data_IF_171164034710
#
_entry.id   IF_171164034710
#
_cell.length_a   1.000
_cell.length_b   1.000
_cell.length_c   1.000
_cell.angle_alpha   90.00
_cell.angle_beta   90.00
_cell.angle_gamma   90.00
#
_symmetry.space_group_name_H-M   'P 1'
#
loop_
_entity.id
_entity.type
_entity.pdbx_description
1 polymer ?
#
# COMPACT_ATOMS: atom_id res chain seq x y z
N UNK A 1 -23.80 -0.66 -10.91
CA UNK A 1 -23.28 -2.05 -10.35
C UNK A 1 -21.48 -2.14 -10.14
N UNK A 2 -21.11 -2.77 -9.55
CA UNK A 2 -19.48 -2.60 -8.85
C UNK A 2 -18.96 -3.80 -9.80
N UNK A 3 -17.44 -3.57 -10.23
CA UNK A 3 -17.04 -5.08 -10.58
C UNK A 3 -17.03 -6.32 -9.67
N UNK A 4 -17.51 -5.65 -8.25
CA UNK A 4 -17.17 -6.99 -7.42
C UNK A 4 -18.52 -7.47 -7.47
N UNK A 5 -19.40 -6.92 -7.50
CA UNK A 5 -21.27 -7.33 -7.54
C UNK A 5 -21.05 -8.41 -8.78
N UNK A 6 -20.48 -8.09 -10.00
CA UNK A 6 -20.47 -8.83 -11.25
C UNK A 6 -19.82 -9.70 -10.83
N UNK A 7 -18.64 -9.80 -10.26
CA UNK A 7 -17.69 -11.00 -10.49
C UNK A 7 -18.62 -12.02 -9.38
N UNK A 8 -19.18 -11.96 -8.48
CA UNK A 8 -20.33 -12.58 -7.27
C UNK A 8 -21.15 -13.38 -8.05
N UNK A 9 -21.59 -12.49 -9.08
CA UNK A 9 -22.84 -12.97 -9.54
C UNK A 9 -22.34 -14.24 -10.76
N UNK A 10 -21.43 -13.97 -11.20
CA UNK A 10 -20.45 -14.58 -12.20
C UNK A 10 -20.16 -16.64 -11.89
N UNK A 11 -19.57 -16.01 -10.62
CA UNK A 11 -19.54 -16.96 -9.40
C UNK A 11 -20.39 -17.80 -8.98
N UNK A 12 -21.70 -16.97 -8.59
CA UNK A 12 -22.83 -17.78 -8.30
C UNK A 12 -23.41 -18.85 -9.62
N UNK A 13 -23.11 -18.27 -10.88
CA UNK A 13 -23.76 -19.15 -12.09
C UNK A 13 -22.60 -20.43 -12.65
N UNK A 14 -21.36 -20.06 -11.86
CA UNK A 14 -20.51 -20.89 -12.18
C UNK A 14 -20.60 -22.02 -11.11
N UNK A 15 -20.72 -21.59 -9.93
CA UNK A 15 -21.58 -22.37 -8.77
C UNK A 15 -22.33 -23.64 -9.16
N UNK A 16 -23.35 -23.06 -9.52
CA UNK A 16 -24.87 -23.83 -10.25
C UNK A 16 -24.49 -24.50 -11.18
N UNK A 17 -23.72 -24.32 -12.22
CA UNK A 17 -23.25 -25.33 -13.48
C UNK A 17 -22.14 -26.36 -12.87
N UNK A 18 -21.62 -25.82 -11.72
CA UNK A 18 -20.38 -27.14 -11.08
C UNK A 18 -21.42 -27.82 -10.42
N UNK A 19 -22.33 -27.53 -10.13
CA UNK A 19 -23.10 -28.20 -9.30
C UNK A 19 -24.08 -29.50 -10.03
N UNK A 20 -24.55 -29.05 -11.38
CA UNK A 20 -25.22 -29.43 -12.53
C UNK A 20 -24.68 -30.72 -12.99
N UNK A 21 -23.44 -29.88 -13.41
CA UNK A 21 -22.44 -31.31 -13.76
C UNK A 21 -21.42 -32.15 -13.08
N UNK A 22 -21.71 -32.26 -11.61
CA UNK A 22 -21.55 -32.95 -10.64
C UNK A 22 -22.71 -34.36 -10.43
N UNK A 23 -23.70 -33.44 -10.22
CA UNK A 23 -24.97 -34.35 -10.01
C UNK A 23 -25.34 -35.26 -11.39
N UNK A 24 -24.94 -35.28 -12.63
CA UNK A 24 -25.30 -35.56 -13.81
C UNK A 24 -23.80 -36.55 -14.35
N UNK A 25 -22.55 -36.29 -13.15
CA UNK A 25 -21.55 -37.41 -13.48
C UNK A 25 -22.61 -38.44 -12.36
N UNK A 26 -22.60 -38.20 -11.55
CA UNK A 26 -23.34 -39.06 -10.71
C UNK A 26 -24.54 -40.17 -10.76
N UNK A 27 -25.19 -39.02 -11.98
CA UNK A 27 -26.40 -39.57 -12.31
C UNK A 27 -25.82 -40.68 -13.20
N UNK A 28 -24.83 -40.92 -14.14
CA UNK A 28 -24.14 -41.57 -15.68
C UNK A 28 -23.77 -42.94 -15.16
N UNK A 29 -23.60 -43.36 -13.87
CA UNK A 29 -23.58 -44.66 -13.57
C UNK A 29 -22.37 -45.73 -14.60
N UNK A 30 -22.40 -46.77 -13.90
CA UNK A 30 -21.59 -47.66 -14.49
C UNK A 30 -21.28 -47.52 -15.89
N UNK A 31 -20.51 -47.58 -16.29
CA UNK A 31 -19.98 -48.17 -17.56
C UNK A 31 -21.07 -49.70 -18.45
N UNK A 32 -22.11 -48.98 -18.85
CA UNK A 32 -22.47 -50.40 -19.74
C UNK A 32 -21.48 -50.93 -20.29
N UNK A 33 -21.59 -52.74 -20.49
CA UNK A 33 -20.90 -53.73 -21.25
C UNK A 33 -21.65 -53.22 -23.05
N UNK A 34 -20.38 -54.05 -23.99
CA UNK A 34 -20.56 -53.15 -25.23
C UNK A 34 -21.34 -53.14 -26.14
N UNK A 35 -21.48 -52.29 -27.13
CA UNK A 35 -22.53 -51.53 -27.34
C UNK A 35 -22.87 -50.37 -27.89
N UNK A 36 -24.16 -49.72 -28.29
CA UNK A 36 -24.48 -48.44 -28.30
C UNK A 36 -24.91 -47.62 -27.46
N UNK A 37 -25.24 -48.22 -26.09
CA UNK A 37 -25.15 -47.81 -25.21
C UNK A 37 -24.10 -47.45 -24.52
N UNK A 38 -22.89 -48.18 -24.36
CA UNK A 38 -21.90 -47.56 -24.22
C UNK A 38 -20.73 -46.70 -25.03
N UNK A 39 -21.67 -46.45 -26.25
CA UNK A 39 -21.41 -45.28 -27.39
C UNK A 39 -21.72 -44.42 -26.97
N UNK A 40 -23.15 -44.23 -26.31
CA UNK A 40 -23.32 -43.19 -25.71
C UNK A 40 -23.19 -42.27 -24.44
N UNK A 41 -23.16 -43.61 -23.35
CA UNK A 41 -22.11 -43.39 -21.92
C UNK A 41 -20.64 -42.90 -22.11
N UNK A 42 -20.05 -43.30 -23.43
CA UNK A 42 -18.66 -42.25 -23.37
C UNK A 42 -18.76 -41.45 -23.58
N UNK A 43 -20.07 -40.70 -24.88
CA UNK A 43 -20.08 -39.53 -25.54
C UNK A 43 -20.52 -38.72 -24.41
N UNK A 44 -21.09 -38.79 -23.54
CA UNK A 44 -22.14 -38.13 -22.64
C UNK A 44 -20.71 -37.71 -21.15
N UNK A 45 -20.21 -38.58 -20.79
CA UNK A 45 -19.07 -38.78 -20.10
C UNK A 45 -17.46 -37.53 -20.44
N UNK A 46 -17.51 -37.77 -21.91
CA UNK A 46 -16.35 -37.09 -22.64
C UNK A 46 -16.99 -35.23 -22.83
N UNK A 47 -18.32 -35.19 -22.62
CA UNK A 47 -19.09 -34.02 -22.66
C UNK A 47 -18.78 -33.57 -21.31
N UNK A 48 -19.12 -34.05 -20.62
CA UNK A 48 -19.10 -33.23 -18.83
C UNK A 48 -17.83 -33.47 -18.43
N UNK A 49 -16.90 -34.19 -18.91
CA UNK A 49 -15.10 -33.71 -18.46
C UNK A 49 -14.94 -32.46 -18.80
N UNK A 50 -15.59 -32.35 -20.48
CA UNK A 50 -15.48 -30.97 -20.87
C UNK A 50 -16.24 -29.63 -20.56
N UNK A 51 -16.76 -29.78 -19.88
CA UNK A 51 -17.68 -28.94 -19.32
C UNK A 51 -16.96 -29.01 -17.76
N UNK A 52 -16.37 -29.71 -17.47
CA UNK A 52 -15.92 -29.64 -16.13
C UNK A 52 -14.40 -28.90 -16.14
N UNK A 53 -13.39 -29.18 -17.12
CA UNK A 53 -12.61 -28.32 -17.87
C UNK A 53 -12.49 -26.85 -18.07
N UNK A 54 -14.08 -26.53 -18.75
CA UNK A 54 -14.26 -25.30 -19.40
C UNK A 54 -15.01 -24.79 -17.73
N UNK A 55 -15.10 -25.14 -16.68
CA UNK A 55 -15.49 -24.00 -15.54
C UNK A 55 -14.15 -24.17 -14.52
N UNK A 56 -13.42 -24.81 -14.98
CA UNK A 56 -12.00 -24.87 -14.19
C UNK A 56 -11.31 -23.73 -14.62
N UNK A 57 -11.11 -23.36 -16.30
CA UNK A 57 -10.40 -22.66 -16.66
C UNK A 57 -11.07 -21.26 -16.21
N UNK A 58 -12.79 -21.02 -15.70
CA UNK A 58 -13.14 -19.87 -15.75
C UNK A 58 -13.07 -19.39 -14.17
N UNK A 59 -12.82 -20.58 -13.40
CA UNK A 59 -12.31 -20.45 -12.05
C UNK A 59 -11.18 -19.41 -12.42
N UNK A 60 -10.30 -19.89 -13.12
CA UNK A 60 -8.61 -19.28 -13.17
C UNK A 60 -9.12 -17.51 -13.31
N UNK A 61 -9.59 -17.78 -14.60
CA UNK A 61 -10.23 -16.21 -14.92
C UNK A 61 -10.71 -15.17 -14.04
N UNK A 62 -11.55 -16.17 -13.69
CA UNK A 62 -12.54 -14.85 -12.48
C UNK A 62 -11.87 -14.71 -11.20
N UNK A 63 -10.39 -16.01 -10.61
CA UNK A 63 -10.11 -15.45 -9.89
C UNK A 63 -8.92 -14.36 -9.73
N UNK A 64 -8.13 -14.25 -11.28
CA UNK A 64 -7.37 -13.24 -11.67
C UNK A 64 -8.02 -12.13 -11.63
N UNK A 65 -9.79 -12.02 -12.37
CA UNK A 65 -10.05 -10.69 -12.75
C UNK A 65 -10.63 -10.24 -11.30
N UNK A 66 -10.66 -10.86 -10.48
CA UNK A 66 -10.92 -10.52 -8.94
C UNK A 66 -9.82 -10.13 -7.98
N UNK A 67 -8.74 -10.46 -8.24
CA UNK A 67 -7.43 -9.96 -7.89
C UNK A 67 -7.24 -8.77 -8.94
N UNK A 68 -7.18 -8.42 -9.96
CA UNK A 68 -6.81 -7.12 -10.53
C UNK A 68 -7.69 -5.94 -10.50
N UNK A 69 -9.01 -6.39 -9.82
CA UNK A 69 -9.77 -5.53 -9.59
C UNK A 69 -9.92 -4.88 -8.14
N UNK A 70 -9.33 -6.13 -7.24
CA UNK A 70 -9.14 -5.28 -6.02
C UNK A 70 -7.29 -4.61 -5.86
N UNK A 71 -6.37 -5.07 -6.78
CA UNK A 71 -5.67 -4.29 -6.69
C UNK A 71 -4.99 -3.34 -7.30
N UNK A 72 -6.63 -2.68 -8.59
CA UNK A 72 -6.65 -1.34 -8.87
C UNK A 72 -7.68 -0.67 -7.65
N UNK A 73 -7.96 -1.44 -7.35
CA UNK A 73 -8.90 -0.22 -5.89
C UNK A 73 -8.03 -0.09 -4.69
N UNK A 74 -6.94 -0.65 -4.32
CA UNK A 74 -5.79 -0.29 -3.91
C UNK A 74 -4.55 0.76 -4.14
N UNK A 75 -4.32 0.61 -5.41
CA UNK A 75 -3.92 1.78 -6.45
C UNK A 75 -4.21 2.93 -6.30
N UNK A 76 -5.34 3.27 -5.90
CA UNK A 76 -5.56 5.05 -5.47
C UNK A 76 -5.23 5.23 -4.74
N UNK A 77 -5.31 4.46 -3.38
CA UNK A 77 -5.32 4.66 -2.06
C UNK A 77 -3.62 4.86 -2.33
N UNK A 78 -3.13 3.88 -2.94
CA UNK A 78 -1.50 3.87 -2.51
C UNK A 78 -0.75 5.26 -3.48
N UNK A 79 -1.63 6.07 -4.38
CA UNK A 79 -1.29 7.69 -4.95
C UNK A 79 -1.63 8.31 -3.64
N UNK A 80 -2.51 8.23 -3.37
CA UNK A 80 -3.23 9.33 -2.46
C UNK A 80 -2.07 9.45 -0.90
N UNK A 81 -1.50 8.15 -0.79
CA UNK A 81 0.01 8.21 0.55
C UNK A 81 1.07 8.65 0.20
N UNK A 82 1.22 8.23 -0.96
CA UNK A 82 2.59 9.24 -1.99
C UNK A 82 2.19 10.53 -2.15
N UNK A 83 0.85 10.77 -2.24
CA UNK A 83 0.99 12.41 -2.13
C UNK A 83 1.01 13.08 -1.33
N UNK A 84 0.18 12.47 0.01
CA UNK A 84 0.18 13.06 1.34
C UNK A 84 1.77 12.74 1.78
N UNK A 85 2.41 12.01 1.57
CA UNK A 85 4.04 11.67 1.99
C UNK A 85 5.05 12.48 1.60
N UNK A 86 4.69 12.99 0.34
CA UNK A 86 5.25 14.00 -0.58
C UNK A 86 5.14 15.83 0.74
N UNK A 87 3.71 15.78 0.48
CA UNK A 87 3.44 16.99 1.61
C UNK A 87 4.40 16.91 2.51
N UNK A 88 4.01 15.79 3.02
CA UNK A 88 4.26 15.85 4.96
C UNK A 88 5.96 16.00 4.68
N UNK A 89 6.99 15.28 4.01
CA UNK A 89 8.33 15.78 3.44
C UNK A 89 8.16 17.01 3.32
N UNK A 90 7.70 17.87 2.89
CA UNK A 90 7.92 19.12 2.55
C UNK A 90 7.66 20.31 3.91
N UNK A 91 6.29 19.57 4.59
CA UNK A 91 6.34 20.32 5.71
C UNK A 91 7.47 20.24 6.67
N UNK A 92 8.06 18.86 6.93
CA UNK A 92 8.97 18.61 7.71
C UNK A 92 10.48 19.30 7.47
N UNK A 93 10.91 19.44 5.95
CA UNK A 93 11.71 20.75 5.72
C UNK A 93 11.12 21.80 6.25
N UNK A 94 10.15 22.77 5.83
CA UNK A 94 9.81 24.08 6.53
C UNK A 94 9.83 23.82 8.10
N UNK A 95 9.64 22.89 9.02
CA UNK A 95 9.86 22.91 10.60
C UNK A 95 11.21 23.19 10.30
N UNK A 96 12.51 22.56 9.93
CA UNK A 96 13.56 22.20 10.12
C UNK A 96 14.15 23.63 9.72
N UNK A 97 13.75 23.99 8.52
CA UNK A 97 14.59 25.53 7.95
C UNK A 97 13.66 26.29 9.60
N UNK A 98 13.11 26.74 10.20
CA UNK A 98 12.12 27.11 10.82
C UNK A 98 12.85 27.23 12.69
N UNK A 99 13.44 25.44 12.70
CA UNK A 99 14.23 25.37 13.55
C UNK A 99 15.44 26.02 13.41
N UNK A 100 16.03 25.68 12.71
CA UNK A 100 17.41 26.27 12.17
C UNK A 100 17.23 27.71 12.36
N UNK A 101 16.32 28.81 11.85
CA UNK A 101 16.16 30.45 12.67
C UNK A 101 16.15 30.33 13.57
N UNK A 102 15.28 29.80 14.63
CA UNK A 102 14.98 30.09 16.48
C UNK A 102 16.38 29.49 17.10
N UNK A 103 17.29 28.74 16.40
CA UNK A 103 18.34 28.17 17.21
C UNK A 103 19.56 29.44 16.70
N UNK A 104 18.79 30.09 15.51
CA UNK A 104 20.07 31.44 14.95
C UNK A 104 19.52 32.79 16.49
N UNK A 105 18.22 32.33 16.54
CA UNK A 105 17.73 33.99 17.10
C UNK A 105 18.30 33.84 18.62
N UNK A 106 18.36 32.48 18.90
CA UNK A 106 18.43 31.94 20.33
C UNK A 106 19.84 32.36 20.42
N UNK A 107 20.89 32.18 19.34
CA UNK A 107 22.31 32.48 20.02
C UNK A 107 22.64 34.09 19.64
N UNK A 108 21.74 34.88 18.91
CA UNK A 108 22.04 36.47 19.23
C UNK A 108 20.98 36.67 20.37
N UNK A 109 20.35 36.19 20.97
CA UNK A 109 19.91 36.82 21.95
C UNK A 109 20.89 36.69 23.26
N UNK A 110 21.80 35.17 23.58
CA UNK A 110 22.66 34.87 24.22
C UNK A 110 23.74 35.59 23.95
N UNK A 111 24.63 35.95 22.91
CA UNK A 111 25.12 37.24 22.36
C UNK A 111 24.80 38.66 23.21
N UNK A 112 23.94 39.21 22.80
CA UNK A 112 23.15 40.40 23.53
C UNK A 112 23.20 40.42 24.76
N UNK A 113 22.86 39.19 25.73
CA UNK A 113 22.39 38.74 27.19
C UNK A 113 24.06 39.10 27.67
N UNK A 114 25.02 38.51 26.55
CA UNK A 114 26.56 38.19 27.55
C UNK A 114 27.16 40.04 27.52
N UNK A 115 26.80 40.34 25.85
CA UNK A 115 27.49 41.96 25.81
C UNK A 115 26.86 42.65 27.20
N UNK A 116 26.01 42.45 27.71
CA UNK A 116 25.27 43.61 28.33
C UNK A 116 25.26 42.92 30.09
N UNK A 117 25.53 42.03 30.26
CA UNK A 117 26.67 41.41 30.92
C UNK A 117 28.06 42.05 31.42
N UNK A 118 28.55 41.56 30.57
CA UNK A 118 29.84 42.16 30.28
C UNK A 118 30.19 43.87 30.44
N UNK A 119 29.29 44.48 29.98
CA UNK A 119 28.96 46.50 29.90
C UNK A 119 28.48 46.66 31.73
N UNK A 120 27.81 45.68 32.08
CA UNK A 120 27.60 45.87 33.55
C UNK A 120 28.40 46.05 34.61
N UNK A 121 29.61 44.57 34.32
CA UNK A 121 30.41 44.31 35.30
C UNK A 121 32.00 43.81 34.28
N UNK A 122 32.34 44.40 33.95
CA UNK A 122 33.70 44.38 32.96
C UNK A 122 34.75 43.66 34.01
N UNK A 123 35.08 42.19 33.91
CA UNK A 123 35.73 41.52 34.54
C UNK A 123 35.99 39.86 33.34
N UNK A 124 37.06 39.37 33.55
CA UNK A 124 37.78 38.29 32.61
C UNK A 124 36.86 37.17 32.30
N UNK A 125 35.50 36.95 33.19
CA UNK A 125 34.86 36.10 32.75
C UNK A 125 33.55 36.35 31.55
N UNK A 126 32.90 37.85 32.33
CA UNK A 126 31.40 38.33 31.30
C UNK A 126 32.40 38.77 29.93
N UNK A 127 33.68 38.98 30.18
CA UNK A 127 34.33 39.36 28.66
C UNK A 127 34.53 38.33 27.53
N UNK A 128 35.20 36.90 28.26
CA UNK A 128 35.28 35.39 27.96
C UNK A 128 33.83 34.85 27.24
N UNK A 129 32.98 35.17 28.44
CA UNK A 129 31.13 34.86 28.48
C UNK A 129 30.83 34.99 26.53
N UNK A 130 31.30 36.45 26.49
CA UNK A 130 31.02 37.42 25.33
C UNK A 130 31.61 36.87 23.71
N UNK A 131 32.87 36.74 24.17
CA UNK A 131 33.77 35.88 23.37
C UNK A 131 33.60 34.38 22.99
N UNK A 132 32.85 33.85 23.34
CA UNK A 132 32.41 32.47 23.16
C UNK A 132 31.18 32.72 22.67
N UNK A 133 30.13 32.97 23.01
CA UNK A 133 29.08 34.02 22.20
C UNK A 133 29.07 33.93 20.82
N UNK A 134 30.22 35.09 20.80
CA UNK A 134 30.40 35.37 19.78
C UNK A 134 30.76 34.69 18.37
N UNK A 135 31.48 33.89 18.89
CA UNK A 135 32.21 32.28 18.47
C UNK A 135 31.80 31.59 18.04
N UNK A 136 30.53 30.77 18.82
CA UNK A 136 29.45 30.20 18.11
C UNK A 136 28.66 30.28 17.43
N UNK A 137 28.12 31.70 17.32
CA UNK A 137 27.45 32.72 16.37
C UNK A 137 27.94 32.29 14.92
N UNK A 138 29.28 32.88 14.96
CA UNK A 138 30.00 32.85 13.23
C UNK A 138 30.50 31.53 13.13
N UNK A 139 30.99 30.56 13.74
CA UNK A 139 31.20 29.00 13.21
C UNK A 139 30.12 28.30 14.38
N UNK A 140 29.01 27.97 13.74
CA UNK A 140 28.21 26.82 14.04
C UNK A 140 28.52 25.69 14.35
N UNK A 141 29.83 25.34 13.54
CA UNK A 141 30.08 23.87 13.10
C UNK A 141 30.95 22.96 14.14
N UNK A 142 30.57 23.04 15.42
CA UNK A 142 31.33 22.27 16.18
C UNK A 142 30.07 21.97 17.38
N UNK A 143 29.14 20.99 16.88
CA UNK A 143 28.79 20.23 18.09
C UNK A 143 28.18 18.79 17.29
#
# INVERSE_FOLDING_TARGET
MSAAAILRDLAGLCATSAKQCTDAYFKLGPQPAEGPAANLWRLQRSRLQRQVSSLDALNIELGAAAIASALEEHAADLRAISEASQEAQEQIKKIKDATELLTKVARVIELGSAIVAAAALPNAATIAAAINAARTLLDPAEE
#
